data_IF_106103907021
#
_entry.id   IF_106103907021
#
_cell.length_a   1.000
_cell.length_b   1.000
_cell.length_c   1.000
_cell.angle_alpha   90.00
_cell.angle_beta   90.00
_cell.angle_gamma   90.00
#
_symmetry.space_group_name_H-M   'P 1'
#
loop_
_entity.id
_entity.type
_entity.pdbx_description
1 polymer ?
#
# COMPACT_ATOMS: atom_id res chain seq x y z
N UNK A 1 21.18 -14.21 36.20
CA UNK A 1 21.65 -13.34 34.84
C UNK A 1 20.98 -13.74 34.08
N UNK A 2 19.97 -13.02 33.60
CA UNK A 2 19.40 -12.97 32.48
C UNK A 2 19.96 -12.97 31.18
N UNK A 3 20.21 -13.41 30.20
CA UNK A 3 20.82 -13.01 29.38
C UNK A 3 20.16 -12.77 27.98
N UNK A 4 19.95 -11.19 27.99
CA UNK A 4 19.68 -10.41 26.63
C UNK A 4 20.27 -10.93 25.65
N UNK A 5 19.22 -11.30 24.46
CA UNK A 5 19.71 -11.52 23.08
C UNK A 5 19.82 -10.47 22.43
N UNK A 6 20.62 -9.80 22.43
CA UNK A 6 20.57 -8.95 21.12
C UNK A 6 20.31 -9.47 19.53
N UNK A 7 18.80 -9.73 19.30
CA UNK A 7 18.38 -10.01 17.76
C UNK A 7 19.10 -8.83 16.76
N UNK A 8 20.29 -8.70 16.50
CA UNK A 8 21.11 -7.82 15.34
C UNK A 8 19.89 -7.98 13.86
N UNK A 9 18.91 -7.33 13.97
CA UNK A 9 18.19 -6.94 12.61
C UNK A 9 19.60 -6.63 11.53
N UNK A 10 20.12 -7.72 10.53
CA UNK A 10 20.75 -7.57 9.74
C UNK A 10 19.75 -6.87 8.62
N UNK A 11 20.24 -5.45 8.44
CA UNK A 11 20.02 -4.97 7.17
C UNK A 11 20.23 -5.70 5.72
N UNK A 12 19.55 -6.15 5.86
CA UNK A 12 19.95 -6.74 4.35
C UNK A 12 19.34 -6.07 3.10
N UNK A 13 20.39 -5.78 2.40
CA UNK A 13 20.20 -4.31 1.34
C UNK A 13 19.33 -4.92 0.49
N UNK A 14 18.15 -4.68 0.12
CA UNK A 14 17.01 -4.46 -0.61
C UNK A 14 17.32 -4.35 -2.04
N UNK A 15 18.75 -4.75 -2.25
CA UNK A 15 19.15 -4.69 -3.79
C UNK A 15 18.22 -5.98 -4.80
N UNK A 16 17.74 -7.00 -4.10
CA UNK A 16 17.23 -8.32 -4.59
C UNK A 16 15.99 -7.73 -5.70
N UNK A 17 15.01 -6.84 -5.79
CA UNK A 17 13.96 -6.53 -6.34
C UNK A 17 14.16 -5.76 -7.66
N UNK A 18 15.29 -5.58 -7.81
CA UNK A 18 15.98 -4.56 -9.29
C UNK A 18 16.27 -5.74 -10.42
N UNK A 19 15.30 -6.74 -10.72
CA UNK A 19 15.22 -7.38 -12.13
C UNK A 19 14.06 -6.81 -13.14
N UNK A 20 14.50 -5.66 -13.80
CA UNK A 20 14.42 -5.49 -15.01
C UNK A 20 13.15 -4.26 -15.29
N UNK A 21 12.87 -3.62 -14.39
CA UNK A 21 11.61 -2.48 -14.50
C UNK A 21 12.32 -1.38 -13.94
N UNK A 22 12.41 -0.57 -14.98
CA UNK A 22 12.60 0.82 -14.88
C UNK A 22 11.55 1.62 -14.50
N UNK A 23 11.04 2.37 -13.68
CA UNK A 23 10.05 3.59 -13.31
C UNK A 23 10.22 3.94 -14.72
N UNK A 24 9.03 4.36 -15.16
CA UNK A 24 8.90 5.23 -16.37
C UNK A 24 7.68 6.27 -16.11
N UNK A 25 7.63 7.03 -15.51
CA UNK A 25 6.59 8.11 -15.49
C UNK A 25 6.40 9.30 -16.51
N UNK A 26 5.17 9.71 -16.83
CA UNK A 26 4.79 10.25 -17.77
C UNK A 26 4.17 11.67 -17.41
N UNK A 27 3.64 11.56 -15.63
CA UNK A 27 3.30 12.26 -14.62
C UNK A 27 4.26 13.64 -14.95
N UNK A 28 3.76 15.10 -14.56
CA UNK A 28 4.78 16.23 -14.45
C UNK A 28 4.92 16.48 -12.50
N UNK A 29 6.62 16.41 -12.78
CA UNK A 29 7.08 16.93 -11.78
C UNK A 29 6.74 17.77 -11.12
N UNK A 30 6.41 17.83 -9.73
CA UNK A 30 5.99 19.50 -8.80
C UNK A 30 6.56 19.56 -7.87
N UNK A 31 7.56 18.36 -7.15
CA UNK A 31 8.49 18.68 -6.70
C UNK A 31 9.46 17.33 -6.69
N UNK A 32 11.15 17.72 -6.47
CA UNK A 32 11.97 17.06 -6.60
C UNK A 32 12.92 17.41 -5.08
N UNK A 33 13.03 16.51 -4.49
CA UNK A 33 13.41 16.48 -3.44
C UNK A 33 14.85 14.96 -3.14
N UNK A 34 15.66 15.17 -2.14
CA UNK A 34 16.31 13.70 -2.07
C UNK A 34 16.22 12.93 -1.25
N UNK A 35 14.77 13.07 -0.41
CA UNK A 35 14.05 12.21 0.00
C UNK A 35 12.93 11.47 -0.89
N UNK A 36 12.30 11.93 -1.30
CA UNK A 36 11.13 12.46 -2.54
C UNK A 36 11.17 12.71 -3.42
N UNK A 37 10.10 12.23 -4.54
CA UNK A 37 10.05 13.30 -5.66
C UNK A 37 8.22 12.94 -6.15
N UNK A 38 7.40 14.01 -6.02
CA UNK A 38 5.89 13.70 -6.26
C UNK A 38 5.63 14.88 -7.93
N UNK A 39 4.78 13.30 -8.05
CA UNK A 39 4.25 14.15 -9.57
C UNK A 39 2.90 13.77 -9.72
N UNK A 40 1.79 15.43 -10.38
CA UNK A 40 1.14 15.31 -10.74
C UNK A 40 0.24 14.13 -11.63
N UNK A 41 -0.98 13.56 -10.66
CA UNK A 41 -1.43 12.58 -11.66
C UNK A 41 -3.06 12.89 -12.53
N UNK A 42 -3.32 14.12 -11.56
CA UNK A 42 -4.40 14.77 -12.02
C UNK A 42 -4.50 16.75 -11.31
N UNK A 43 -5.67 17.51 -11.73
CA UNK A 43 -5.39 19.19 -11.08
C UNK A 43 -5.00 18.71 -9.65
N UNK A 44 -5.90 17.54 -8.22
CA UNK A 44 -6.35 17.92 -7.20
C UNK A 44 -5.71 16.68 -6.65
N UNK A 45 -4.18 15.20 -7.48
CA UNK A 45 -3.86 14.32 -6.96
C UNK A 45 -2.46 14.51 -7.26
N UNK A 46 -1.74 13.76 -6.83
CA UNK A 46 -0.03 13.60 -6.81
C UNK A 46 0.40 12.38 -5.93
N UNK A 47 1.06 11.78 -6.62
CA UNK A 47 2.30 10.86 -6.17
C UNK A 47 3.39 10.95 -5.84
N UNK A 48 4.04 11.00 -4.72
CA UNK A 48 5.08 10.68 -4.12
C UNK A 48 5.88 10.37 -3.91
N UNK A 49 7.06 9.64 -5.04
CA UNK A 49 8.04 8.15 -4.50
C UNK A 49 9.02 8.72 -3.69
N UNK A 50 9.08 7.89 -2.62
CA UNK A 50 10.36 7.30 -1.55
C UNK A 50 11.40 6.95 -1.77
N UNK A 51 12.89 7.03 -1.71
CA UNK A 51 14.05 6.20 -2.17
C UNK A 51 14.41 5.04 -1.50
N UNK A 52 14.12 4.54 -0.79
CA UNK A 52 14.75 3.79 0.52
C UNK A 52 14.32 2.88 0.22
N UNK A 53 12.56 2.02 0.32
CA UNK A 53 12.32 0.76 0.15
C UNK A 53 11.11 0.70 -0.98
N UNK A 54 12.05 0.15 -2.35
CA UNK A 54 11.12 -0.19 -3.14
C UNK A 54 10.02 0.65 -4.03
N UNK A 55 10.47 2.08 -3.87
CA UNK A 55 9.60 3.26 -4.71
C UNK A 55 8.39 3.07 -3.82
N UNK A 56 8.86 2.71 -2.27
CA UNK A 56 7.06 3.23 -1.58
C UNK A 56 6.48 4.91 -2.30
N UNK A 57 5.10 5.00 -2.40
CA UNK A 57 4.63 5.47 -3.01
C UNK A 57 3.33 6.04 -1.97
N UNK A 58 3.58 7.16 -1.71
CA UNK A 58 2.51 8.18 -0.96
C UNK A 58 1.57 8.74 -2.06
N UNK A 59 0.49 9.25 -1.58
CA UNK A 59 -0.31 9.88 -2.19
C UNK A 59 -1.05 11.04 -1.73
N UNK A 60 -1.03 12.20 -2.22
CA UNK A 60 -1.63 12.83 -2.09
C UNK A 60 -3.26 14.02 -2.61
N UNK A 61 -4.04 13.67 -1.73
CA UNK A 61 -5.48 13.82 -2.48
C UNK A 61 -6.49 15.49 -1.89
N UNK A 62 -6.63 15.94 -2.66
CA UNK A 62 -6.85 17.36 -2.19
C UNK A 62 -8.61 17.83 -2.82
N UNK A 63 -9.47 18.10 -2.53
CA UNK A 63 -10.69 18.72 -2.25
C UNK A 63 -10.58 20.23 -1.77
N UNK A 64 -12.37 20.64 -1.72
CA UNK A 64 -12.35 21.81 -1.74
C UNK A 64 -12.16 22.62 -0.35
N UNK A 65 -12.15 21.81 0.38
CA UNK A 65 -11.94 22.05 2.36
C UNK A 65 -10.44 21.89 2.76
N UNK A 66 -10.29 20.34 2.31
CA UNK A 66 -9.24 19.32 2.85
C UNK A 66 -8.80 18.43 1.98
N UNK A 67 -7.10 17.90 2.20
CA UNK A 67 -6.67 17.01 1.74
C UNK A 67 -5.93 16.12 2.79
N UNK A 68 -6.17 14.56 2.11
CA UNK A 68 -5.72 13.51 2.83
C UNK A 68 -4.33 12.96 1.81
N UNK A 69 -3.05 12.74 2.87
CA UNK A 69 -1.99 12.07 2.68
C UNK A 69 -2.27 10.34 3.15
N UNK A 70 -2.15 9.62 2.24
CA UNK A 70 -2.35 8.24 1.92
C UNK A 70 -0.84 7.55 1.94
N UNK A 71 -0.40 7.36 3.24
CA UNK A 71 1.09 6.69 3.44
C UNK A 71 1.66 7.79 3.05
N UNK A 72 2.93 7.31 4.16
CA UNK A 72 3.97 8.45 4.66
C UNK A 72 5.54 8.12 4.13
N UNK A 73 5.76 7.38 3.78
CA UNK A 73 7.44 6.03 3.10
C UNK A 73 8.35 5.82 3.73
N UNK A 74 8.77 5.99 3.93
CA UNK A 74 9.92 5.51 5.27
C UNK A 74 10.56 6.44 5.92
N UNK A 75 11.53 7.02 5.51
CA UNK A 75 11.90 8.08 6.09
C UNK A 75 11.98 9.28 5.21
N UNK A 76 11.38 9.85 4.71
CA UNK A 76 11.28 11.52 4.24
C UNK A 76 11.25 12.88 5.00
N UNK A 77 12.01 13.47 5.29
CA UNK A 77 12.67 14.43 6.17
C UNK A 77 11.39 15.85 6.01
N UNK A 78 10.83 16.31 7.09
CA UNK A 78 10.40 17.41 6.51
C UNK A 78 8.47 17.10 5.74
N UNK A 79 7.97 15.76 6.28
CA UNK A 79 7.50 15.53 4.92
C UNK A 79 5.44 16.46 4.91
N UNK A 80 5.56 16.98 6.47
CA UNK A 80 4.33 18.20 6.18
C UNK A 80 4.99 19.22 5.70
N UNK A 81 5.75 19.54 5.75
CA UNK A 81 6.24 21.27 4.93
C UNK A 81 6.19 20.69 3.67
N UNK A 82 7.02 19.99 2.76
CA UNK A 82 6.91 19.20 1.86
C UNK A 82 5.02 19.29 1.39
N UNK A 83 4.45 18.67 1.76
CA UNK A 83 3.13 18.32 1.24
C UNK A 83 2.36 19.98 1.53
N UNK A 84 2.97 20.66 2.34
CA UNK A 84 2.36 22.10 2.65
C UNK A 84 3.46 22.73 1.69
N UNK A 85 3.84 22.73 0.51
CA UNK A 85 4.56 23.73 -0.25
C UNK A 85 3.49 22.49 -1.59
N UNK A 86 2.72 21.86 -1.54
CA UNK A 86 1.85 21.47 -2.50
C UNK A 86 0.67 21.55 -2.97
N UNK A 87 0.04 21.79 -1.42
CA UNK A 87 -0.97 22.21 -0.78
C UNK A 87 -1.36 23.05 0.08
N UNK A 88 -2.27 23.97 0.13
CA UNK A 88 -2.62 24.95 1.24
C UNK A 88 -3.69 24.43 2.04
N UNK A 89 -4.39 23.05 1.67
CA UNK A 89 -5.35 22.15 2.65
C UNK A 89 -4.67 21.89 3.56
N UNK A 90 -5.81 21.88 5.01
CA UNK A 90 -5.44 21.22 5.76
C UNK A 90 -4.95 19.78 5.76
N UNK A 91 -4.12 19.36 6.05
CA UNK A 91 -3.86 17.73 5.54
C UNK A 91 -4.19 16.65 6.67
N UNK A 92 -5.08 15.36 6.54
CA UNK A 92 -4.80 14.45 7.20
C UNK A 92 -4.08 13.39 6.98
N UNK A 93 -3.19 12.87 7.92
CA UNK A 93 -2.38 11.37 7.28
C UNK A 93 -3.24 10.03 7.44
N UNK A 94 -3.51 9.16 6.73
CA UNK A 94 -3.74 8.19 6.68
C UNK A 94 -2.71 6.83 5.98
N UNK A 95 -2.93 5.62 6.42
CA UNK A 95 -2.19 4.84 6.17
C UNK A 95 -2.53 3.51 5.61
N UNK A 96 -2.79 3.25 4.42
CA UNK A 96 -3.14 2.26 4.15
C UNK A 96 -2.99 1.21 4.39
N UNK A 97 -1.97 0.68 4.88
CA UNK A 97 -1.29 -0.53 5.81
C UNK A 97 -0.05 -0.34 6.83
N UNK A 98 0.37 -1.24 8.02
CA UNK A 98 0.88 -0.70 8.74
C UNK A 98 2.71 -1.59 8.23
N UNK A 99 3.28 -1.20 7.83
CA UNK A 99 4.61 -1.08 7.22
C UNK A 99 5.51 -0.39 7.13
N UNK A 100 6.91 -0.38 7.06
CA UNK A 100 7.97 0.35 7.81
C UNK A 100 8.48 1.40 6.38
N UNK A 101 7.77 1.05 5.04
CA UNK A 101 7.68 1.56 3.88
C UNK A 101 6.76 2.96 3.54
N UNK A 102 5.49 2.42 4.23
CA UNK A 102 4.18 3.18 4.56
C UNK A 102 4.13 4.15 5.81
N UNK A 103 4.30 3.47 7.13
CA UNK A 103 4.56 4.18 8.48
C UNK A 103 5.65 4.18 8.91
N UNK A 104 7.06 4.68 7.92
CA UNK A 104 7.87 4.91 8.29
C UNK A 104 8.10 6.20 9.54
N UNK A 105 9.08 6.56 9.55
CA UNK A 105 9.48 7.66 10.54
C UNK A 105 8.70 8.92 10.21
N UNK A 106 8.50 9.44 8.98
CA UNK A 106 8.22 10.81 8.25
C UNK A 106 7.21 10.69 8.90
N UNK A 107 6.06 9.89 9.54
CA UNK A 107 4.78 9.94 10.24
C UNK A 107 4.85 10.87 11.47
N UNK A 108 6.40 10.91 11.97
CA UNK A 108 6.41 11.69 13.24
C UNK A 108 6.53 13.44 13.03
N UNK A 109 6.20 13.53 11.67
CA UNK A 109 5.90 15.01 11.25
C UNK A 109 3.69 15.49 11.54
N UNK A 110 3.65 14.42 11.70
CA UNK A 110 1.96 14.61 11.77
C UNK A 110 1.70 14.32 12.93
N UNK A 111 0.38 14.74 13.79
CA UNK A 111 0.26 14.37 15.26
C UNK A 111 -0.86 13.40 15.19
N UNK A 112 -1.37 13.10 14.39
CA UNK A 112 -2.04 12.12 14.19
C UNK A 112 -2.28 11.25 13.09
N UNK A 113 -2.63 9.97 12.91
CA UNK A 113 -2.39 8.93 11.57
C UNK A 113 -3.89 8.02 12.38
N UNK A 114 -4.59 8.15 10.45
CA UNK A 114 -5.72 6.79 10.79
C UNK A 114 -5.10 5.57 10.46
N UNK A 115 -5.33 4.39 10.66
CA UNK A 115 -5.24 3.09 10.17
C UNK A 115 -6.24 2.58 10.00
N UNK A 116 -5.97 1.18 9.66
CA UNK A 116 -7.50 0.18 10.09
C UNK A 116 -6.88 -0.50 11.03
N UNK A 117 -8.02 -0.41 12.29
CA UNK A 117 -7.42 -0.89 13.78
C UNK A 117 -7.15 -2.45 13.87
N UNK A 118 -7.16 -3.61 12.41
CA UNK A 118 -6.75 -4.83 12.26
C UNK A 118 -5.27 -5.00 11.92
N UNK A 119 -4.80 -3.71 12.05
CA UNK A 119 -3.33 -3.53 11.44
C UNK A 119 -2.65 -3.45 13.02
N UNK A 120 -3.43 -2.86 13.95
CA UNK A 120 -2.94 -2.80 15.46
C UNK A 120 -1.67 -3.71 15.68
N UNK A 121 -2.06 -5.12 15.32
CA UNK A 121 -0.69 -6.36 15.30
C UNK A 121 0.43 -5.85 14.83
N UNK A 122 0.82 -4.67 14.24
CA UNK A 122 1.88 -4.57 13.68
C UNK A 122 2.32 -3.49 13.94
N UNK A 123 1.68 -2.40 14.74
CA UNK A 123 1.73 -1.40 15.68
C UNK A 123 2.73 -1.12 16.38
N UNK A 124 3.04 -1.76 17.31
CA UNK A 124 3.90 -2.04 18.28
C UNK A 124 5.69 -2.37 17.75
N UNK A 125 5.82 -2.84 16.52
CA UNK A 125 6.78 -3.90 16.11
C UNK A 125 6.90 -2.18 14.70
N UNK A 126 6.44 -1.95 14.43
CA UNK A 126 6.26 -0.85 13.22
C UNK A 126 6.37 0.61 13.62
N UNK A 127 5.94 0.84 14.00
CA UNK A 127 5.66 2.27 14.28
C UNK A 127 6.15 2.21 16.00
N UNK A 128 6.75 1.76 17.13
CA UNK A 128 7.13 1.97 18.00
C UNK A 128 7.45 3.31 19.12
N UNK A 129 8.46 4.62 17.66
CA UNK A 129 8.28 5.78 18.52
C UNK A 129 7.28 6.51 18.20
N UNK A 130 6.18 6.27 17.62
CA UNK A 130 5.18 6.86 16.92
C UNK A 130 4.54 7.68 18.69
N UNK A 131 4.06 8.99 18.68
CA UNK A 131 3.85 9.55 19.33
C UNK A 131 2.33 10.46 19.65
N UNK A 132 2.22 10.60 18.32
CA UNK A 132 0.82 11.26 17.67
C UNK A 132 -0.06 10.30 18.43
N UNK A 133 -1.48 11.00 17.36
CA UNK A 133 -2.15 10.04 18.14
C UNK A 133 -3.24 8.79 17.08
N UNK A 134 -3.40 7.70 17.36
CA UNK A 134 -3.29 6.63 16.25
C UNK A 134 -5.53 6.92 16.42
N UNK A 135 -5.90 6.79 15.05
CA UNK A 135 -7.47 6.93 15.09
C UNK A 135 -7.80 5.73 13.96
N UNK A 136 -9.04 5.20 13.44
CA UNK A 136 -9.70 3.80 13.10
C UNK A 136 -9.99 4.50 12.30
N UNK A 137 -9.91 3.54 10.89
CA UNK A 137 -10.84 3.77 9.56
C UNK A 137 -12.17 3.01 10.27
N UNK A 138 -12.77 3.07 9.39
CA UNK A 138 -14.15 2.44 9.12
C UNK A 138 -14.38 1.17 7.48
N UNK A 139 -14.90 0.51 7.66
CA UNK A 139 -14.87 0.04 6.56
C UNK A 139 -16.45 0.27 5.75
N UNK A 140 -16.25 0.69 4.38
CA UNK A 140 -17.33 1.41 3.76
C UNK A 140 -18.02 2.78 4.21
N UNK A 141 -16.97 3.70 5.12
CA UNK A 141 -17.35 5.29 5.54
C UNK A 141 -16.56 5.62 4.31
N UNK A 142 -17.41 7.05 4.19
CA UNK A 142 -16.62 7.92 3.34
C UNK A 142 -16.03 9.64 3.46
N UNK A 143 -14.63 9.32 3.05
CA UNK A 143 -14.14 10.63 3.90
C UNK A 143 -14.30 11.91 2.64
N UNK A 144 -15.39 12.69 2.85
CA UNK A 144 -15.51 14.12 2.19
C UNK A 144 -14.36 15.23 2.42
N UNK A 145 -13.86 15.65 1.72
CA UNK A 145 -12.74 16.53 1.01
C UNK A 145 -13.39 17.82 1.07
N UNK A 146 -14.63 18.20 1.22
CA UNK A 146 -14.94 19.28 0.50
C UNK A 146 -15.32 18.78 -0.86
N UNK A 147 -16.49 18.37 -1.49
CA UNK A 147 -16.77 18.44 -2.85
C UNK A 147 -16.17 17.23 -3.39
N UNK A 148 -15.73 16.07 -2.92
CA UNK A 148 -15.12 15.08 -3.70
C UNK A 148 -14.50 14.42 -2.11
N UNK A 149 -15.46 12.77 -2.74
CA UNK A 149 -15.54 11.97 -1.52
C UNK A 149 -14.61 10.52 -2.05
N UNK A 150 -14.22 9.91 -0.95
CA UNK A 150 -13.33 8.89 -0.72
C UNK A 150 -13.84 7.47 -0.09
N UNK A 151 -13.93 7.17 -0.68
CA UNK A 151 -14.58 5.74 -0.16
C UNK A 151 -13.66 5.13 0.09
N UNK A 152 -13.28 4.52 1.46
CA UNK A 152 -12.91 3.26 2.51
C UNK A 152 -13.23 1.93 2.41
N UNK A 153 -12.45 1.16 1.92
CA UNK A 153 -13.07 0.27 1.52
C UNK A 153 -11.68 -1.49 2.16
N UNK A 154 -11.56 -1.80 3.09
CA UNK A 154 -10.62 -2.83 3.55
C UNK A 154 -10.86 -4.36 2.71
N UNK A 155 -9.49 -4.28 2.61
CA UNK A 155 -9.26 -5.02 1.65
C UNK A 155 -7.54 -6.07 1.83
N UNK A 156 -8.54 -6.85 3.19
CA UNK A 156 -7.10 -7.64 4.19
C UNK A 156 -6.24 -8.39 2.89
N UNK A 157 -5.03 -8.83 3.03
CA UNK A 157 -4.69 -9.58 2.36
C UNK A 157 -3.13 -9.54 2.16
N UNK A 158 -2.34 -8.60 1.70
CA UNK A 158 -1.34 -8.41 1.95
C UNK A 158 -1.15 -8.21 3.83
N UNK A 159 -1.65 -7.26 4.60
CA UNK A 159 -1.52 -7.29 6.14
C UNK A 159 -3.28 -7.45 6.49
N UNK A 160 -3.55 -7.65 7.40
CA UNK A 160 -4.92 -7.84 8.07
C UNK A 160 -5.66 -6.27 7.98
N UNK A 161 -5.30 -5.64 8.30
CA UNK A 161 -5.44 -3.98 7.85
C UNK A 161 -5.42 -3.38 6.78
N UNK A 162 -4.73 -3.57 5.39
CA UNK A 162 -4.64 -3.43 4.49
C UNK A 162 -6.24 -2.73 3.74
N UNK A 163 -6.33 -1.47 3.36
CA UNK A 163 -7.17 -0.47 3.60
C UNK A 163 -7.09 -0.15 1.50
N UNK A 164 -7.75 -0.23 0.98
CA UNK A 164 -8.36 0.80 -0.60
C UNK A 164 -9.22 2.15 -0.35
N UNK A 165 -8.79 3.31 -1.30
CA UNK A 165 -9.71 4.11 -1.25
C UNK A 165 -9.89 4.48 -2.42
N UNK A 166 -11.26 4.71 -2.84
CA UNK A 166 -12.09 5.00 -4.14
C UNK A 166 -12.34 6.65 -4.09
N UNK A 167 -11.85 6.94 -5.45
CA UNK A 167 -12.89 8.29 -5.74
C UNK A 167 -13.29 7.78 -6.83
N UNK A 168 -14.89 7.76 -6.90
CA UNK A 168 -15.78 7.10 -7.55
C UNK A 168 -15.99 8.40 -8.69
N UNK A 169 -15.70 9.52 -8.17
CA UNK A 169 -15.83 10.95 -9.63
C UNK A 169 -14.70 10.88 -10.78
N UNK A 170 -13.54 10.54 -9.96
CA UNK A 170 -12.17 10.07 -10.73
C UNK A 170 -12.08 9.05 -11.73
N UNK A 171 -13.03 8.03 -10.88
CA UNK A 171 -12.85 6.46 -11.76
C UNK A 171 -11.69 5.96 -11.52
N UNK A 172 -11.31 6.18 -10.15
CA UNK A 172 -9.47 5.20 -9.79
C UNK A 172 -9.54 5.61 -8.41
N UNK A 173 -8.68 4.39 -7.74
CA UNK A 173 -8.45 4.26 -6.20
C UNK A 173 -7.13 4.36 -6.42
N UNK A 174 -6.78 3.84 -4.32
CA UNK A 174 -5.41 3.58 -4.42
C UNK A 174 -5.55 2.89 -3.24
N UNK A 175 -4.51 1.56 -3.95
CA UNK A 175 -4.34 -0.02 -3.20
C UNK A 175 -3.70 0.03 -2.28
N UNK A 176 -3.01 0.61 -1.45
CA UNK A 176 -1.32 0.42 -0.75
C UNK A 176 -0.86 -0.83 -1.65
N UNK A 177 -0.66 -1.96 -0.91
CA UNK A 177 -0.08 -2.95 -1.27
C UNK A 177 -0.98 -4.16 -1.41
N UNK A 178 -2.27 -3.88 -1.17
CA UNK A 178 -3.60 -5.03 -1.05
C UNK A 178 -3.33 -5.92 -2.13
N UNK A 179 -3.04 -5.59 -3.48
CA UNK A 179 -3.11 -6.27 -4.53
C UNK A 179 -1.09 -6.54 -5.27
N UNK A 180 -0.36 -5.81 -4.34
CA UNK A 180 1.00 -6.60 -4.23
C UNK A 180 1.98 -5.23 -5.42
N UNK A 181 1.35 -4.61 -6.40
CA UNK A 181 1.98 -3.87 -7.34
C UNK A 181 2.85 -4.38 -8.59
N UNK A 182 2.59 -5.59 -8.98
CA UNK A 182 2.81 -7.12 -9.54
C UNK A 182 3.59 -7.96 -8.72
N UNK A 183 3.52 -7.76 -7.01
CA UNK A 183 4.71 -8.86 -6.31
C UNK A 183 4.08 -9.30 -5.13
N UNK A 184 2.96 -9.75 -4.51
CA UNK A 184 1.94 -9.55 -3.80
C UNK A 184 2.99 -10.61 -2.76
N UNK A 185 2.80 -9.86 -1.52
CA UNK A 185 3.86 -10.59 -0.05
C UNK A 185 2.47 -10.96 0.26
N UNK A 186 1.69 -12.13 0.49
CA UNK A 186 0.56 -12.84 1.27
C UNK A 186 0.70 -13.11 2.41
N UNK A 187 0.23 -11.85 3.26
CA UNK A 187 0.67 -12.38 4.75
C UNK A 187 -0.45 -13.09 5.52
N UNK A 188 -1.91 -12.53 5.48
CA UNK A 188 -3.23 -13.16 5.79
C UNK A 188 -3.09 -14.79 5.04
N UNK A 189 -3.84 -14.81 4.16
CA UNK A 189 -4.36 -16.20 3.90
C UNK A 189 -5.00 -16.37 2.47
N UNK A 190 -5.18 -16.99 1.56
CA UNK A 190 -5.98 -17.72 0.19
C UNK A 190 -7.09 -17.06 0.40
N UNK A 191 -7.64 -17.84 1.36
CA UNK A 191 -9.76 -17.36 1.79
C UNK A 191 -9.40 -15.95 1.85
N UNK A 192 -8.60 -15.17 2.38
CA UNK A 192 -8.88 -14.05 2.57
C UNK A 192 -8.49 -13.02 1.25
N UNK A 193 -7.58 -13.33 0.60
CA UNK A 193 -7.22 -12.92 -0.54
C UNK A 193 -8.68 -13.03 -1.57
N UNK A 194 -8.85 -14.57 -1.75
CA UNK A 194 -10.26 -14.54 -2.68
C UNK A 194 -11.52 -13.76 -2.82
N UNK A 195 -11.43 -13.30 -1.29
CA UNK A 195 -12.62 -12.37 -0.65
C UNK A 195 -12.34 -11.57 -1.16
N UNK A 196 -11.68 -10.92 -0.69
CA UNK A 196 -11.16 -9.25 -0.81
C UNK A 196 -10.95 -8.97 -2.29
N UNK A 197 -10.68 -10.11 -3.62
CA UNK A 197 -10.41 -9.92 -4.73
C UNK A 197 -11.69 -10.23 -5.45
N UNK A 198 -12.68 -10.80 -5.05
CA UNK A 198 -14.02 -11.18 -5.29
C UNK A 198 -15.33 -9.66 -5.13
N UNK A 199 -14.78 -9.15 -4.13
CA UNK A 199 -15.20 -8.07 -3.20
C UNK A 199 -15.19 -6.63 -4.15
N UNK A 200 -13.29 -6.28 -4.01
CA UNK A 200 -12.53 -5.50 -5.06
C UNK A 200 -13.18 -5.09 -6.69
N UNK A 201 -13.05 -6.62 -7.17
CA UNK A 201 -13.54 -6.80 -8.46
C UNK A 201 -14.82 -6.33 -9.00
N UNK A 202 -15.93 -6.82 -8.06
CA UNK A 202 -17.12 -6.51 -8.42
C UNK A 202 -17.79 -4.83 -7.77
N UNK A 203 -16.60 -4.25 -6.86
CA UNK A 203 -16.70 -2.72 -6.52
C UNK A 203 -16.38 -2.00 -7.67
N UNK A 204 -15.20 -2.36 -8.19
CA UNK A 204 -14.56 -1.80 -9.42
C UNK A 204 -15.67 -1.88 -10.74
N UNK A 205 -15.94 -2.53 -10.64
CA UNK A 205 -16.79 -2.80 -12.15
C UNK A 205 -18.08 -2.49 -12.07
N UNK A 206 -19.02 -2.75 -10.69
CA UNK A 206 -20.13 -1.45 -10.46
C UNK A 206 -20.35 -0.21 -10.65
N UNK A 207 -18.88 0.28 -9.91
CA UNK A 207 -19.02 1.92 -9.96
C UNK A 207 -17.50 2.60 -11.03
N UNK A 208 -17.79 1.27 -12.27
CA UNK A 208 -16.74 2.04 -13.53
C UNK A 208 -15.24 2.34 -12.82
N UNK A 209 -14.64 1.94 -12.03
CA UNK A 209 -13.64 2.56 -11.45
C UNK A 209 -12.21 1.54 -12.49
N UNK A 210 -11.89 2.64 -13.19
CA UNK A 210 -10.42 1.44 -13.95
C UNK A 210 -9.02 0.74 -13.69
N UNK A 211 -8.69 1.37 -12.71
CA UNK A 211 -7.64 1.44 -11.87
C UNK A 211 -7.24 1.59 -10.70
N UNK A 212 -6.18 1.01 -9.89
CA UNK A 212 -6.06 1.30 -8.75
C UNK A 212 -4.46 1.86 -8.62
N UNK A 213 -3.70 2.42 -8.01
CA UNK A 213 -2.72 3.18 -8.02
C UNK A 213 -1.94 2.08 -6.61
N UNK A 214 -1.30 1.48 -6.92
CA UNK A 214 -0.24 0.86 -5.64
C UNK A 214 0.57 1.35 -5.25
N UNK A 215 0.80 0.84 -4.16
CA UNK A 215 1.97 1.19 -2.51
C UNK A 215 3.58 1.14 -3.09
N UNK A 216 3.85 0.85 -4.43
CA UNK A 216 5.01 0.98 -5.38
C UNK A 216 4.84 1.16 -6.78
N UNK A 217 4.49 2.25 -6.80
CA UNK A 217 3.71 2.78 -7.92
C UNK A 217 5.19 3.09 -9.06
N UNK A 218 5.02 2.72 -10.37
CA UNK A 218 5.92 2.84 -11.45
C UNK A 218 6.17 3.39 -12.63
N UNK A 219 4.89 4.31 -12.41
CA UNK A 219 4.39 4.69 -13.82
C UNK A 219 3.12 3.94 -14.60
N UNK A 220 3.31 2.64 -14.39
CA UNK A 220 2.63 1.86 -15.54
C UNK A 220 2.06 0.44 -14.44
N UNK A 221 2.28 0.06 -12.95
CA UNK A 221 2.05 -0.95 -13.18
C UNK A 221 0.76 -0.27 -12.23
N UNK A 222 -0.71 -0.03 -12.24
CA UNK A 222 -1.46 0.22 -12.11
C UNK A 222 -2.53 -1.67 -11.76
N UNK A 223 -3.33 -1.06 -10.79
CA UNK A 223 -4.24 -2.47 -10.81
C UNK A 223 -5.42 -2.27 -11.46
N UNK A 224 -5.60 -3.40 -12.28
CA UNK A 224 -6.83 -2.88 -13.00
C UNK A 224 -7.89 -4.24 -12.30
N UNK A 225 -8.97 -4.30 -12.73
CA UNK A 225 -10.02 -5.58 -12.61
C UNK A 225 -9.34 -7.03 -12.88
N UNK A 226 -9.40 -6.69 -13.84
CA UNK A 226 -8.39 -8.13 -14.72
C UNK A 226 -6.93 -8.66 -13.20
N UNK A 227 -6.56 -7.80 -13.45
CA UNK A 227 -5.32 -7.62 -12.34
C UNK A 227 -6.16 -8.68 -10.86
N UNK A 228 -7.25 -7.65 -9.90
CA UNK A 228 -7.34 -8.00 -9.02
C UNK A 228 -8.43 -9.77 -9.57
N UNK A 229 -8.98 -10.01 -10.16
CA UNK A 229 -9.79 -11.18 -10.33
C UNK A 229 -8.50 -12.27 -10.71
N UNK A 230 -7.64 -12.14 -11.28
CA UNK A 230 -6.38 -13.10 -11.61
C UNK A 230 -5.62 -13.55 -10.56
N UNK A 231 -5.55 -12.75 -9.78
CA UNK A 231 -4.80 -12.93 -8.52
C UNK A 231 -5.69 -13.61 -7.22
N UNK A 232 -7.02 -13.45 -7.69
CA UNK A 232 -8.07 -14.08 -6.52
C UNK A 232 -8.28 -15.63 -6.93
N UNK A 233 -7.95 -15.94 -8.92
CA UNK A 233 -7.92 -16.83 -9.11
C UNK A 233 -6.81 -17.68 -8.93
N UNK A 234 -5.91 -16.85 -9.04
CA UNK A 234 -4.46 -17.69 -8.29
C UNK A 234 -4.54 -18.52 -6.49
N UNK A 235 -5.15 -17.70 -6.25
CA UNK A 235 -4.91 -17.78 -5.20
C UNK A 235 -6.06 -18.96 -4.52
N UNK A 236 -7.12 -19.44 -5.53
CA UNK A 236 -8.22 -20.48 -5.09
C UNK A 236 -7.52 -21.43 -5.75
N UNK A 237 -6.49 -21.38 -7.16
CA UNK A 237 -6.04 -22.22 -7.59
C UNK A 237 -5.07 -22.96 -6.49
N UNK A 238 -3.94 -22.26 -5.46
CA UNK A 238 -3.30 -22.75 -4.56
C UNK A 238 -4.10 -23.10 -3.60
N UNK A 239 -4.97 -22.40 -3.15
CA UNK A 239 -6.29 -23.10 -2.14
C UNK A 239 -6.42 -24.76 -2.51
N UNK A 240 -7.15 -25.08 -3.78
CA UNK A 240 -7.72 -26.28 -4.43
C UNK A 240 -6.46 -27.04 -4.88
N UNK A 241 -5.30 -26.90 -4.86
CA UNK A 241 -3.91 -27.92 -4.85
C UNK A 241 -3.77 -27.81 -6.77
N UNK A 242 -4.16 -26.94 -6.96
CA UNK A 242 -4.42 -27.00 -8.83
C UNK A 242 -3.44 -26.41 -9.17
N UNK A 243 -2.36 -25.14 -8.17
CA UNK A 243 -1.17 -24.54 -8.55
C UNK A 243 -0.12 -24.88 -7.48
N UNK A 244 0.66 -25.22 -7.76
CA UNK A 244 2.25 -24.59 -6.93
C UNK A 244 3.00 -24.01 -7.49
N UNK A 245 3.07 -23.19 -6.24
CA UNK A 245 4.65 -21.70 -6.53
C UNK A 245 5.73 -22.59 -6.34
N UNK A 246 6.70 -22.12 -6.79
CA UNK A 246 8.22 -22.57 -6.87
C UNK A 246 8.84 -22.21 -5.47
N UNK A 247 9.65 -22.91 -5.19
CA UNK A 247 10.86 -22.67 -3.62
C UNK A 247 11.20 -21.26 -4.33
N UNK A 248 10.78 -20.62 -3.16
CA UNK A 248 11.73 -19.22 -2.76
C UNK A 248 12.53 -19.09 -1.33
N UNK A 249 13.35 -19.75 -1.50
CA UNK A 249 14.09 -20.27 0.09
C UNK A 249 14.90 -18.73 0.40
N UNK A 250 14.55 -17.44 -0.19
CA UNK A 250 15.18 -16.03 0.48
C UNK A 250 13.83 -15.22 0.80
N UNK A 251 12.83 -16.02 0.42
CA UNK A 251 11.49 -15.58 0.99
C UNK A 251 11.42 -14.60 2.28
N UNK A 252 11.01 -13.54 2.59
CA UNK A 252 10.51 -12.96 3.80
C UNK A 252 9.63 -13.85 4.44
N UNK A 253 9.24 -13.05 5.69
CA UNK A 253 8.11 -13.58 6.54
C UNK A 253 7.94 -14.69 6.59
N UNK A 254 8.74 -16.27 6.14
CA UNK A 254 8.14 -17.48 5.83
C UNK A 254 7.45 -17.91 4.52
N UNK A 255 6.96 -16.78 3.80
CA UNK A 255 7.08 -16.76 2.32
C UNK A 255 8.11 -17.44 1.61
N UNK A 256 7.88 -18.80 1.40
CA UNK A 256 8.96 -19.44 0.74
C UNK A 256 8.46 -20.12 -0.19
N UNK A 257 7.70 -19.60 -0.92
CA UNK A 257 7.03 -20.23 -2.29
C UNK A 257 6.47 -18.78 -2.59
N UNK A 258 6.37 -19.18 -4.34
CA UNK A 258 6.36 -17.98 -5.13
C UNK A 258 5.29 -18.92 -5.81
N UNK A 259 3.81 -18.06 -6.53
CA UNK A 259 3.56 -18.15 -7.32
C UNK A 259 3.51 -17.18 -9.09
N UNK A 260 3.90 -17.72 -9.77
CA UNK A 260 4.29 -16.71 -11.13
C UNK A 260 3.17 -16.82 -12.07
N UNK A 261 1.78 -15.72 -12.44
CA UNK A 261 1.02 -16.23 -13.19
C UNK A 261 0.62 -14.60 -13.85
N UNK A 262 -0.23 -14.59 -15.31
CA UNK A 262 -0.64 -13.46 -15.64
C UNK A 262 0.17 -11.99 -15.56
N UNK A 263 1.12 -12.35 -15.32
CA UNK A 263 2.20 -11.02 -15.39
C UNK A 263 2.58 -10.69 -13.56
N UNK A 264 2.10 -11.25 -13.07
CA UNK A 264 1.43 -11.27 -11.14
C UNK A 264 2.88 -11.91 -10.36
N UNK A 265 2.76 -11.88 -9.26
CA UNK A 265 3.02 -12.95 -7.94
C UNK A 265 2.60 -13.01 -7.25
N UNK A 266 2.62 -13.74 -6.37
CA UNK A 266 2.15 -14.40 -5.22
C UNK A 266 3.08 -14.77 -4.37
N UNK A 267 3.48 -14.27 -3.31
CA UNK A 267 4.54 -14.79 -2.37
C UNK A 267 3.95 -15.23 -1.06
N UNK A 268 4.05 -16.73 -1.30
CA UNK A 268 3.09 -17.57 0.18
C UNK A 268 4.42 -18.45 0.91
N UNK A 269 3.54 -19.16 1.74
CA UNK A 269 4.09 -20.66 2.47
C UNK A 269 3.11 -21.55 2.95
N UNK A 270 3.27 -22.44 3.88
CA UNK A 270 2.34 -23.42 3.76
C UNK A 270 0.97 -22.25 4.83
N UNK A 271 1.48 -21.65 5.74
CA UNK A 271 0.82 -21.10 6.62
C UNK A 271 -0.50 -20.31 6.20
N UNK A 272 -0.43 -19.84 4.17
CA UNK A 272 -1.59 -19.54 3.98
C UNK A 272 -1.96 -20.02 2.99
N UNK A 273 -1.96 -21.33 2.81
CA UNK A 273 -2.72 -22.09 2.27
C UNK A 273 -3.79 -22.56 2.91
N UNK A 274 -4.61 -21.76 3.34
CA UNK A 274 -5.91 -21.72 4.08
C UNK A 274 -7.70 -21.23 3.64
#
# INVERSE_FOLDING_TARGET
MKKFLFVLLAIVPLAMFAQGFKPTYEEKVVYEGPDVIFRQIDAHTWEGNGHLMANETLYLIEGEERAILLDAGTDIKELDKIVAGITSKPVTLIATHVHPDHTGKSIDCFPEIYINAADMVNVAEMMPNYKGTIKYLRDGETIDLGGRQIDVIFTPGHTPGSTTFIDRAAGYGFSGDAFGSGNLLLITNCSTLILTCQRMSAYMQKYGIQKLYPGHYMGKNVETVERVINLGEMAQGLLEGKYQGEANPKGMLGLNRVLTMHGVRINYGEAQLK
#
